data_IF_717015965639
#
_entry.id   IF_717015965639
#
_cell.length_a   1.000
_cell.length_b   1.000
_cell.length_c   1.000
_cell.angle_alpha   90.00
_cell.angle_beta   90.00
_cell.angle_gamma   90.00
#
_symmetry.space_group_name_H-M   'P 1'
#
loop_
_entity.id
_entity.type
_entity.pdbx_description
1 polymer ?
#
# COMPACT_ATOMS: atom_id res chain seq x y z
N UNK A 1 -13.99 -5.66 11.20
CA UNK A 1 -14.54 -6.19 10.51
C UNK A 1 -12.96 -7.28 9.48
N UNK A 2 -13.23 -8.11 10.15
CA UNK A 2 -11.86 -9.19 9.24
C UNK A 2 -11.76 -9.08 8.09
N UNK A 3 -11.45 -8.00 7.61
CA UNK A 3 -10.79 -8.47 5.69
C UNK A 3 -11.10 -10.08 4.84
N UNK A 4 -11.82 -10.33 4.50
CA UNK A 4 -11.85 -11.92 3.82
C UNK A 4 -11.76 -11.93 2.43
N UNK A 5 -10.93 -12.08 2.31
CA UNK A 5 -11.14 -12.80 0.60
C UNK A 5 -11.86 -14.31 0.14
N UNK A 6 -12.66 -14.52 -0.08
CA UNK A 6 -13.17 -16.01 -0.12
C UNK A 6 -13.33 -16.87 0.78
N UNK A 7 -13.55 -16.02 2.00
CA UNK A 7 -13.98 -16.22 3.22
C UNK A 7 -12.64 -16.83 3.86
N UNK A 8 -11.48 -16.61 3.72
CA UNK A 8 -10.18 -16.88 4.45
C UNK A 8 -10.04 -15.02 4.80
N UNK A 9 -9.75 -15.12 6.28
CA UNK A 9 -9.35 -13.62 6.96
C UNK A 9 -7.84 -13.51 6.56
N UNK A 10 -7.66 -12.25 5.63
CA UNK A 10 -6.43 -12.10 4.85
C UNK A 10 -6.20 -10.75 5.70
N UNK A 11 -6.95 -10.10 5.99
CA UNK A 11 -6.63 -8.75 6.87
C UNK A 11 -5.83 -7.40 6.00
N UNK A 12 -5.92 -6.68 6.86
CA UNK A 12 -5.17 -5.41 5.89
C UNK A 12 -3.41 -5.46 6.58
N UNK A 13 -2.26 -5.01 5.88
CA UNK A 13 -1.20 -4.56 5.88
C UNK A 13 -0.85 -3.41 5.00
N UNK A 14 -0.22 -2.31 6.22
CA UNK A 14 0.36 -1.48 5.60
C UNK A 14 1.71 -1.12 6.13
N UNK A 15 2.50 -0.63 5.34
CA UNK A 15 4.02 -0.57 4.92
C UNK A 15 4.65 0.73 5.03
N UNK A 16 5.10 1.96 6.11
CA UNK A 16 5.73 2.77 6.21
C UNK A 16 7.15 3.11 5.63
N UNK A 17 7.21 3.75 4.81
CA UNK A 17 8.47 3.72 4.35
C UNK A 17 9.41 5.27 4.95
N UNK A 18 10.35 5.52 5.67
CA UNK A 18 10.90 6.92 5.86
C UNK A 18 12.13 7.19 4.75
N UNK A 19 11.78 8.25 4.08
CA UNK A 19 12.45 8.86 2.84
C UNK A 19 13.52 9.60 3.03
N UNK A 20 15.08 9.91 2.51
CA UNK A 20 15.95 10.48 2.78
C UNK A 20 15.84 11.68 4.01
N UNK A 21 14.65 12.44 3.11
CA UNK A 21 14.29 13.83 3.91
C UNK A 21 13.72 13.64 5.43
N UNK A 22 13.44 12.53 5.51
CA UNK A 22 13.02 11.97 6.51
C UNK A 22 11.46 12.40 7.01
N UNK A 23 10.53 12.40 5.75
CA UNK A 23 9.27 12.00 5.70
C UNK A 23 9.32 10.56 5.15
N UNK A 24 7.46 10.70 5.15
CA UNK A 24 7.42 9.04 4.94
C UNK A 24 6.15 8.99 3.28
N UNK A 25 6.74 8.07 2.88
CA UNK A 25 5.81 7.23 1.94
C UNK A 25 4.86 6.23 2.72
N UNK A 26 3.69 6.58 2.16
CA UNK A 26 2.42 5.51 2.97
C UNK A 26 1.95 4.25 1.65
N UNK A 27 2.28 2.74 1.77
CA UNK A 27 1.79 1.88 1.42
C UNK A 27 1.14 1.29 1.27
N UNK A 28 0.08 0.81 0.96
CA UNK A 28 -0.73 -0.11 1.54
C UNK A 28 -1.71 0.59 2.77
N UNK A 29 -2.43 1.34 2.51
CA UNK A 29 -3.43 2.37 3.57
C UNK A 29 -4.51 1.61 4.01
N UNK A 30 -4.68 1.31 5.53
CA UNK A 30 -5.48 0.52 6.41
C UNK A 30 -6.39 1.68 6.77
N UNK A 31 -7.21 1.23 7.55
CA UNK A 31 -8.12 2.10 8.50
C UNK A 31 -7.17 3.01 9.36
N UNK A 32 -7.87 4.09 9.31
CA UNK A 32 -7.03 5.07 9.47
C UNK A 32 -7.87 5.34 10.92
N UNK A 33 -7.03 5.06 12.19
CA UNK A 33 -7.63 5.16 13.36
C UNK A 33 -7.09 6.23 14.24
N UNK A 34 -7.62 6.97 14.62
CA UNK A 34 -6.54 8.26 15.82
C UNK A 34 -5.26 7.81 16.25
N UNK A 35 -5.24 6.32 16.90
CA UNK A 35 -4.15 5.49 17.61
C UNK A 35 -2.83 5.36 16.24
N UNK A 36 -3.65 5.06 15.07
CA UNK A 36 -2.70 5.26 13.83
C UNK A 36 -1.97 6.79 13.71
N UNK A 37 -3.03 7.54 13.78
CA UNK A 37 -3.07 9.16 13.09
C UNK A 37 -1.49 9.40 14.02
N UNK A 38 -1.88 9.00 15.55
CA UNK A 38 -0.86 9.76 16.16
C UNK A 38 0.14 8.86 16.05
N UNK A 39 0.65 7.55 16.15
CA UNK A 39 1.83 6.97 15.48
C UNK A 39 2.53 7.06 14.48
N UNK A 40 1.96 8.03 13.28
CA UNK A 40 2.36 8.06 12.20
C UNK A 40 3.26 9.51 12.21
N UNK A 41 2.18 10.46 13.31
CA UNK A 41 2.66 12.27 13.35
C UNK A 41 3.92 12.16 14.29
N UNK A 42 4.12 10.82 14.94
CA UNK A 42 5.73 10.37 15.79
C UNK A 42 6.74 10.28 15.18
N UNK A 43 6.19 9.77 13.74
CA UNK A 43 7.83 9.13 12.77
C UNK A 43 7.98 10.31 11.91
N UNK A 44 7.33 11.31 11.45
CA UNK A 44 7.28 12.42 10.50
C UNK A 44 5.85 12.61 9.40
N UNK A 45 6.15 13.77 8.67
CA UNK A 45 5.25 14.08 7.97
C UNK A 45 5.03 13.33 6.88
N UNK A 46 3.89 13.21 6.34
CA UNK A 46 3.43 12.25 5.00
C UNK A 46 3.63 12.71 3.75
N UNK A 47 4.56 12.57 3.06
CA UNK A 47 4.88 12.99 1.69
C UNK A 47 3.84 12.09 0.59
N UNK A 48 3.70 10.68 0.58
CA UNK A 48 3.14 10.33 -0.45
C UNK A 48 2.22 9.28 0.23
N UNK A 49 1.33 9.13 -0.75
CA UNK A 49 0.51 7.96 -0.37
C UNK A 49 0.27 6.85 -1.64
N UNK A 50 0.03 5.93 -1.73
CA UNK A 50 0.04 4.80 -2.93
C UNK A 50 -0.03 3.73 -2.56
N UNK A 51 -1.33 3.15 -3.37
CA UNK A 51 -2.01 1.75 -3.26
C UNK A 51 -0.91 0.86 -3.89
N UNK A 52 -0.59 -0.65 -3.90
CA UNK A 52 -0.36 -1.75 -4.87
C UNK A 52 -0.65 -1.85 -5.77
N UNK A 53 -2.00 -2.05 -5.67
CA UNK A 53 -2.56 -1.90 -7.08
C UNK A 53 -4.63 -2.04 -6.64
N UNK A 54 -5.13 -1.83 -7.75
CA UNK A 54 -6.63 -2.41 -7.85
C UNK A 54 -7.47 -2.29 -6.77
N UNK A 55 -6.91 -2.76 -6.21
CA UNK A 55 -7.94 -3.83 -4.49
C UNK A 55 -7.46 -3.31 -3.67
N UNK A 56 -6.27 -2.36 -3.39
CA UNK A 56 -5.85 -1.90 -2.04
C UNK A 56 -6.96 -0.53 -1.97
N UNK A 57 -7.69 -0.53 -2.40
CA UNK A 57 -8.10 1.08 -2.33
C UNK A 57 -9.39 1.39 -1.31
N UNK A 58 -9.77 0.72 -0.27
CA UNK A 58 -10.71 0.59 0.57
C UNK A 58 -11.00 1.63 1.58
N UNK A 59 -9.60 2.36 2.07
CA UNK A 59 -9.48 2.99 2.69
C UNK A 59 -9.05 4.28 2.41
N UNK A 60 -8.89 4.38 0.96
CA UNK A 60 -8.21 5.58 0.34
C UNK A 60 -8.91 6.92 0.53
N UNK A 61 -10.13 6.73 0.98
CA UNK A 61 -11.36 7.76 1.17
C UNK A 61 -10.61 8.75 2.36
N UNK A 62 -10.91 7.90 3.54
CA UNK A 62 -10.31 8.46 4.79
C UNK A 62 -9.37 8.86 4.96
N UNK A 63 -8.13 8.49 4.31
CA UNK A 63 -6.86 8.89 3.86
C UNK A 63 -6.92 10.23 3.27
N UNK A 64 -7.38 10.76 2.08
CA UNK A 64 -7.28 11.91 1.12
C UNK A 64 -8.03 13.19 2.30
N UNK A 65 -8.90 12.70 2.81
CA UNK A 65 -9.53 13.53 3.78
C UNK A 65 -8.57 13.96 4.95
N UNK A 66 -8.11 13.31 5.58
CA UNK A 66 -7.06 13.21 6.35
C UNK A 66 -5.71 14.07 6.35
N UNK A 67 -5.21 13.75 4.56
CA UNK A 67 -3.72 13.94 4.68
C UNK A 67 -3.82 14.93 2.96
N UNK A 68 -4.85 15.63 2.84
CA UNK A 68 -5.05 16.39 1.38
C UNK A 68 -3.61 17.29 1.09
N UNK A 69 -2.46 17.23 1.87
CA UNK A 69 -1.28 17.62 1.26
C UNK A 69 -0.61 16.68 0.76
N UNK A 70 -0.76 15.83 1.61
CA UNK A 70 0.08 14.42 1.04
C UNK A 70 0.46 14.19 -0.50
N UNK A 71 1.21 13.46 -1.03
CA UNK A 71 0.81 13.46 -2.82
C UNK A 71 0.19 12.15 -2.93
N UNK A 72 -0.55 11.93 -3.87
CA UNK A 72 -1.62 10.68 -3.74
C UNK A 72 -1.41 10.04 -5.10
N UNK A 73 -0.69 9.11 -5.23
CA UNK A 73 -0.07 8.37 -6.48
C UNK A 73 -1.36 6.68 -6.97
N UNK A 74 -1.68 6.80 -7.81
CA UNK A 74 -2.58 5.66 -8.28
C UNK A 74 -1.60 4.86 -8.78
N UNK A 75 -1.90 3.48 -8.81
CA UNK A 75 -1.44 2.33 -9.50
C UNK A 75 -1.75 2.00 -10.60
N UNK A 76 -1.94 1.44 -12.19
CA UNK A 76 -2.25 1.39 -13.11
C UNK A 76 -3.91 1.07 -12.66
N UNK A 77 -4.93 1.73 -13.39
CA UNK A 77 -5.98 1.55 -13.55
C UNK A 77 -6.71 1.75 -12.57
N UNK A 78 -6.16 2.59 -11.62
CA UNK A 78 -6.77 2.55 -10.08
C UNK A 78 -8.18 3.84 -10.45
N UNK A 79 -7.44 5.06 -11.21
CA UNK A 79 -7.97 6.20 -11.54
C UNK A 79 -9.79 5.73 -12.23
N UNK A 80 -9.76 5.31 -13.21
CA UNK A 80 -10.83 4.83 -13.79
C UNK A 80 -12.21 4.25 -12.81
N UNK A 81 -11.59 3.28 -11.87
CA UNK A 81 -12.54 2.71 -10.54
C UNK A 81 -12.45 3.52 -9.58
N UNK A 82 -11.77 4.50 -9.20
CA UNK A 82 -11.97 5.59 -7.75
C UNK A 82 -11.98 6.94 -8.75
N UNK A 83 -13.43 7.39 -9.75
CA UNK A 83 -13.28 8.44 -9.75
C UNK A 83 -13.84 9.45 -9.01
N UNK A 84 -14.11 8.99 -7.37
CA UNK A 84 -14.61 10.05 -6.91
C UNK A 84 -12.92 10.64 -5.83
N UNK A 85 -11.91 10.29 -6.23
CA UNK A 85 -10.80 10.71 -5.82
C UNK A 85 -9.64 11.46 -6.39
N UNK A 86 -9.04 12.73 -6.25
CA UNK A 86 -8.19 13.32 -7.25
C UNK A 86 -6.76 12.55 -6.90
N UNK A 87 -6.04 12.08 -7.85
CA UNK A 87 -4.93 11.67 -7.93
C UNK A 87 -3.64 12.69 -8.67
N UNK A 88 -2.63 12.56 -7.61
CA UNK A 88 -1.90 13.46 -8.35
C UNK A 88 -1.17 12.94 -9.74
N UNK A 89 -0.54 11.72 -9.33
CA UNK A 89 -0.04 11.31 -10.79
C UNK A 89 -0.20 9.38 -10.15
N UNK A 90 0.15 8.86 -11.79
CA UNK A 90 0.23 7.58 -12.11
C UNK A 90 1.55 6.39 -11.64
N UNK A 91 1.71 6.04 -10.60
CA UNK A 91 3.06 4.85 -10.71
C UNK A 91 2.83 3.91 -12.25
N UNK A 92 3.83 4.11 -12.44
CA UNK A 92 4.78 3.00 -13.71
C UNK A 92 5.60 2.27 -13.03
N UNK A 93 6.25 1.88 -14.26
CA UNK A 93 7.65 1.04 -14.25
C UNK A 93 8.85 1.79 -13.68
N UNK A 94 8.73 3.48 -13.55
CA UNK A 94 9.86 3.98 -13.38
C UNK A 94 9.19 4.90 -11.95
N UNK A 95 10.15 4.63 -10.99
CA UNK A 95 10.68 5.87 -10.15
C UNK A 95 10.13 7.06 -9.80
N UNK A 96 8.78 7.85 -9.62
CA UNK A 96 8.76 9.16 -9.49
C UNK A 96 10.12 10.04 -8.65
N UNK A 97 10.29 11.55 -9.13
CA UNK A 97 10.97 12.11 -8.55
C UNK A 97 10.83 12.38 -6.81
N UNK A 98 9.87 11.99 -6.18
CA UNK A 98 9.74 12.46 -5.25
C UNK A 98 10.84 11.05 -4.13
N UNK A 99 11.55 10.11 -4.54
CA UNK A 99 12.10 9.05 -3.94
C UNK A 99 13.03 8.02 -4.90
N UNK A 100 12.78 9.05 -6.14
CA UNK A 100 14.09 8.60 -6.73
C UNK A 100 15.74 8.55 -6.51
N UNK A 101 16.28 7.70 -7.32
CA UNK A 101 17.34 7.37 -6.31
C UNK A 101 17.64 6.54 -5.29
N UNK A 102 16.82 6.34 -4.02
CA UNK A 102 16.71 6.10 -2.98
C UNK A 102 15.73 4.98 -3.00
N UNK A 103 14.35 4.88 -3.02
CA UNK A 103 13.97 3.58 -3.26
C UNK A 103 13.48 3.24 -4.60
N UNK A 104 13.53 2.19 -5.27
CA UNK A 104 13.56 1.64 -6.23
C UNK A 104 11.72 1.27 -6.04
N UNK A 105 11.12 1.21 -7.42
CA UNK A 105 9.95 0.45 -7.85
C UNK A 105 9.82 0.49 -9.33
N UNK A 106 8.74 -0.94 -9.36
CA UNK A 106 8.38 -1.14 -10.90
C UNK A 106 7.70 -1.66 -10.28
N UNK A 107 6.94 -1.94 -11.82
CA UNK A 107 5.43 -2.96 -12.03
C UNK A 107 5.83 -4.31 -12.55
N UNK A 108 5.27 -5.07 -11.46
CA UNK A 108 4.90 -6.51 -11.16
C UNK A 108 3.73 -7.08 -12.31
N UNK A 109 4.11 -6.97 -13.13
CA UNK A 109 2.85 -7.69 -14.22
C UNK A 109 2.96 -9.18 -14.24
N UNK A 110 1.98 -9.86 -13.70
CA UNK A 110 0.99 -11.04 -13.93
C UNK A 110 0.19 -11.04 -15.23
N UNK A 111 -0.35 -11.31 -14.78
CA UNK A 111 -1.72 -11.23 -16.31
C UNK A 111 -2.63 -9.76 -16.31
N UNK A 112 -3.35 -9.05 -17.21
CA UNK A 112 -3.95 -7.68 -17.29
C UNK A 112 -4.39 -7.27 -15.82
N UNK A 113 -5.44 -8.50 -15.42
CA UNK A 113 -6.30 -7.77 -14.13
C UNK A 113 -4.89 -7.76 -12.52
N UNK A 114 -3.81 -8.05 -12.85
CA UNK A 114 -2.94 -8.71 -11.90
C UNK A 114 -1.72 -7.81 -11.96
N UNK A 115 -1.76 -6.37 -11.65
CA UNK A 115 -0.32 -5.79 -12.30
C UNK A 115 0.03 -5.31 -10.81
N UNK A 116 1.21 -4.90 -10.30
CA UNK A 116 1.24 -4.88 -8.89
C UNK A 116 2.48 -3.55 -8.65
N UNK A 117 2.14 -2.49 -7.84
CA UNK A 117 3.86 -2.15 -8.10
C UNK A 117 4.50 -2.62 -6.58
N UNK A 118 5.63 -2.66 -6.90
CA UNK A 118 6.72 -3.33 -5.74
C UNK A 118 7.56 -2.25 -5.81
N UNK A 119 7.93 -2.53 -4.48
CA UNK A 119 9.10 -1.21 -4.05
C UNK A 119 10.32 -2.48 -3.78
N UNK A 120 11.10 -1.66 -3.93
CA UNK A 120 12.44 -2.59 -3.47
C UNK A 120 13.49 -1.25 -2.82
N UNK A 121 13.66 -1.36 -0.96
CA UNK A 121 14.70 -0.95 -0.48
C UNK A 121 15.88 -1.15 -0.75
N UNK A 122 17.01 -0.35 -1.61
CA UNK A 122 18.23 -1.12 -1.59
C UNK A 122 19.33 -0.61 -0.31
N UNK A 123 19.46 -0.06 0.76
CA UNK A 123 20.38 0.02 1.95
C UNK A 123 19.75 -1.04 2.53
N UNK A 124 18.44 -1.20 3.09
CA UNK A 124 17.71 -2.65 3.89
C UNK A 124 17.77 -3.79 3.50
N UNK A 125 17.62 -3.73 2.17
CA UNK A 125 17.50 -5.32 1.20
C UNK A 125 16.28 -5.42 0.86
N UNK A 126 15.37 -4.67 1.38
CA UNK A 126 13.93 -5.00 1.67
C UNK A 126 13.45 -5.20 0.52
N UNK A 127 12.33 -5.88 -0.12
CA UNK A 127 11.33 -6.37 -0.87
C UNK A 127 10.20 -5.68 -0.18
N UNK A 128 9.18 -4.86 -1.00
CA UNK A 128 7.98 -4.62 -0.32
C UNK A 128 6.89 -4.64 -1.35
N UNK A 129 5.87 -6.04 -1.24
CA UNK A 129 5.07 -6.19 -2.21
C UNK A 129 3.92 -6.42 -0.98
N UNK A 130 2.51 -6.05 -2.39
CA UNK A 130 1.40 -6.12 -1.65
C UNK A 130 0.73 -7.85 -1.85
N UNK A 131 -0.19 -8.08 -2.58
CA UNK A 131 -0.49 -8.82 -2.99
C UNK A 131 0.03 -10.06 -3.90
N UNK A 132 0.62 -9.92 -4.56
CA UNK A 132 1.62 -10.86 -5.51
C UNK A 132 2.30 -12.34 -4.69
N UNK A 133 2.64 -11.69 -3.42
CA UNK A 133 3.29 -12.66 -1.96
C UNK A 133 2.51 -12.50 -1.19
N UNK A 134 2.03 -13.50 -0.63
CA UNK A 134 1.03 -13.31 0.61
C UNK A 134 1.24 -14.72 1.24
N UNK A 135 1.42 -14.20 2.59
CA UNK A 135 1.23 -15.83 3.69
C UNK A 135 -0.24 -15.82 4.45
N UNK A 136 -0.89 -16.68 4.44
CA UNK A 136 -1.85 -17.05 5.11
C UNK A 136 -1.82 -17.82 6.16
N UNK A 137 -1.28 -17.54 7.34
CA UNK A 137 -1.88 -18.87 8.86
C UNK A 137 -3.44 -19.35 8.61
N UNK A 138 -3.49 -20.33 7.64
CA UNK A 138 -4.71 -20.85 8.15
C UNK A 138 -4.52 -21.71 9.39
N UNK A 139 -5.69 -21.74 9.95
CA UNK A 139 -6.47 -22.46 11.66
C UNK A 139 -5.83 -23.58 11.35
N UNK A 140 -4.75 -24.25 11.81
CA UNK A 140 -4.65 -26.20 11.88
C UNK A 140 -5.73 -26.63 12.84
N UNK A 141 -6.97 -26.47 12.47
CA UNK A 141 -8.43 -27.59 13.20
C UNK A 141 -7.91 -29.03 12.92
N UNK A 142 -6.76 -29.25 13.54
CA UNK A 142 -6.82 -30.82 14.29
C UNK A 142 -8.43 -31.30 14.80
N UNK A 143 -9.06 -31.87 13.36
CA UNK A 143 -10.18 -32.63 14.18
C UNK A 143 -9.54 -34.00 14.23
N UNK A 144 -9.91 -34.58 15.66
CA UNK A 144 -9.78 -35.87 16.14
C UNK A 144 -10.45 -36.71 15.04
N UNK A 145 -9.56 -37.83 14.85
CA UNK A 145 -10.36 -38.59 13.11
C UNK A 145 -11.11 -39.59 14.67
N UNK A 146 -12.50 -40.18 13.86
CA UNK A 146 -13.18 -41.00 14.60
C UNK A 146 -12.87 -41.83 15.31
#
# INVERSE_FOLDING_TARGET
>A
MPFKLNGIPVGARMTIIRLENGQLLIHSPIQLTTQLQLAISQLGAIQAIVTPNMGHHLFLSEWWLAYPQAYFFAPPGLEQKRTDLVFDDALSATSPDLWQFQLYQTLLRGSDKMEEVIFCDPLSNTLIVGDTLSCYALPITCSPLP
#
